data_IF_385064174205
#
_entry.id   IF_385064174205
#
_cell.length_a   1.000
_cell.length_b   1.000
_cell.length_c   1.000
_cell.angle_alpha   90.00
_cell.angle_beta   90.00
_cell.angle_gamma   90.00
#
_symmetry.space_group_name_H-M   'P 1'
#
loop_
_entity.id
_entity.type
_entity.pdbx_description
1 polymer ?
#
# COMPACT_ATOMS: atom_id res chain seq x y z
N UNK A 1 -17.81 -15.36 -11.69
CA UNK A 1 -15.90 -15.78 -11.88
C UNK A 1 -15.45 -15.49 -11.09
N UNK A 2 -16.00 -15.12 -9.36
CA UNK A 2 -15.30 -15.01 -8.15
C UNK A 2 -14.70 -16.29 -7.22
N UNK A 3 -15.09 -17.26 -7.48
CA UNK A 3 -14.73 -18.58 -6.87
C UNK A 3 -13.19 -19.51 -7.16
N UNK A 4 -12.63 -19.18 -7.87
CA UNK A 4 -11.66 -19.53 -8.98
C UNK A 4 -10.02 -19.34 -7.94
N UNK A 5 -10.14 -18.65 -7.36
CA UNK A 5 -8.77 -17.56 -6.85
C UNK A 5 -8.65 -18.08 -5.38
N UNK A 6 -7.98 -18.82 -5.37
CA UNK A 6 -7.83 -19.36 -3.38
C UNK A 6 -7.71 -18.57 -2.82
N UNK A 7 -8.25 -18.08 -1.27
CA UNK A 7 -8.26 -16.67 -0.39
C UNK A 7 -7.04 -16.13 0.12
N UNK A 8 -6.28 -17.99 -0.10
CA UNK A 8 -4.71 -18.02 0.66
C UNK A 8 -3.52 -17.89 0.01
N UNK A 9 -3.80 -18.34 -1.31
CA UNK A 9 -2.54 -18.48 -2.51
C UNK A 9 -2.35 -17.07 -2.98
N UNK A 10 -1.15 -16.06 -3.19
CA UNK A 10 -1.31 -15.38 -4.05
C UNK A 10 -0.01 -15.48 -4.80
N UNK A 11 -0.56 -15.74 -6.25
CA UNK A 11 0.09 -16.43 -7.31
C UNK A 11 0.14 -14.96 -7.86
N UNK A 12 1.27 -14.48 -9.25
CA UNK A 12 1.24 -13.71 -10.12
C UNK A 12 0.16 -13.32 -11.18
N UNK A 13 -0.63 -14.94 -11.67
CA UNK A 13 -1.85 -14.79 -12.27
C UNK A 13 -2.84 -14.32 -11.24
N UNK A 14 -3.27 -14.42 -10.13
CA UNK A 14 -4.22 -14.11 -9.26
C UNK A 14 -4.22 -12.31 -8.79
N UNK A 15 -2.83 -11.92 -9.01
CA UNK A 15 -2.71 -10.38 -8.55
C UNK A 15 -3.09 -9.59 -9.98
N UNK A 16 -2.46 -10.22 -11.12
CA UNK A 16 -3.03 -9.81 -12.82
C UNK A 16 -4.70 -9.71 -12.88
N UNK A 17 -4.88 -10.96 -12.36
CA UNK A 17 -6.17 -11.18 -12.66
C UNK A 17 -6.94 -9.95 -11.41
N UNK A 18 -7.03 -9.62 -10.42
CA UNK A 18 -7.71 -9.14 -9.29
C UNK A 18 -7.14 -7.36 -9.82
N UNK A 19 -6.24 -6.84 -10.52
CA UNK A 19 -5.46 -5.49 -11.15
C UNK A 19 -6.68 -4.97 -11.91
N UNK A 20 -6.43 -6.10 -12.74
CA UNK A 20 -7.67 -5.75 -14.12
C UNK A 20 -8.97 -5.92 -13.62
N UNK A 21 -9.62 -6.38 -13.20
CA UNK A 21 -11.13 -6.18 -12.87
C UNK A 21 -11.22 -5.51 -11.95
N UNK A 22 -10.39 -4.18 -11.97
CA UNK A 22 -10.65 -3.39 -11.71
C UNK A 22 -11.19 -1.89 -12.54
N UNK A 23 -10.52 -1.96 -13.55
CA UNK A 23 -10.70 -1.43 -15.09
C UNK A 23 -12.12 -1.75 -15.77
N UNK A 24 -12.82 -1.04 -15.51
CA UNK A 24 -14.49 -1.03 -15.58
C UNK A 24 -14.94 0.19 -16.86
N UNK A 25 -15.60 -0.35 -17.96
CA UNK A 25 -16.70 0.79 -18.92
C UNK A 25 -15.46 2.10 -19.74
N UNK A 26 -14.13 1.56 -19.52
CA UNK A 26 -12.87 2.67 -20.22
C UNK A 26 -12.17 1.64 -21.33
N UNK A 27 -13.04 1.92 -22.49
CA UNK A 27 -11.86 1.18 -23.48
C UNK A 27 -10.66 1.72 -23.71
N UNK A 28 -10.69 2.60 -23.79
CA UNK A 28 -9.07 3.40 -24.34
C UNK A 28 -7.89 2.96 -22.78
N UNK A 29 -8.67 2.91 -21.67
CA UNK A 29 -7.54 2.97 -20.55
C UNK A 29 -7.39 1.39 -20.73
N UNK A 30 -8.50 0.54 -21.13
CA UNK A 30 -8.07 -1.34 -21.22
C UNK A 30 -6.98 -1.67 -22.66
N UNK A 31 -7.25 -0.65 -23.43
CA UNK A 31 -6.52 -1.20 -24.56
C UNK A 31 -4.91 -0.59 -24.02
N UNK A 32 -4.78 0.58 -23.80
CA UNK A 32 -3.23 1.34 -23.10
C UNK A 32 -2.59 0.33 -22.20
N UNK A 33 -3.56 -0.08 -21.16
CA UNK A 33 -2.95 -0.97 -20.02
C UNK A 33 -2.74 -2.33 -20.56
N UNK A 34 -3.88 -2.99 -21.17
CA UNK A 34 -3.40 -3.91 -21.47
C UNK A 34 -2.18 -4.54 -22.65
N UNK A 35 -2.34 -3.16 -23.45
CA UNK A 35 -0.79 -3.26 -24.70
C UNK A 35 0.40 -3.47 -23.79
N UNK A 36 0.07 -2.37 -22.37
CA UNK A 36 1.78 -1.97 -21.60
C UNK A 36 2.00 -3.54 -21.03
N UNK A 37 1.01 -3.74 -20.12
CA UNK A 37 1.39 -5.44 -19.74
C UNK A 37 1.79 -6.46 -20.62
N UNK A 38 1.11 -6.09 -21.56
CA UNK A 38 1.43 -7.60 -22.44
C UNK A 38 2.59 -7.30 -22.85
N UNK A 39 3.65 -5.93 -22.89
CA UNK A 39 5.22 -5.77 -23.70
C UNK A 39 5.52 -6.01 -22.47
N UNK A 40 5.37 -5.54 -21.70
CA UNK A 40 6.56 -5.71 -20.17
C UNK A 40 6.56 -7.07 -19.40
N UNK A 41 5.45 -8.04 -20.06
CA UNK A 41 5.49 -8.99 -19.67
C UNK A 41 6.11 -9.47 -18.04
N UNK A 42 5.54 -8.94 -16.80
CA UNK A 42 5.75 -9.42 -15.76
C UNK A 42 7.07 -8.74 -15.26
N UNK A 43 7.82 -7.81 -16.33
CA UNK A 43 9.02 -7.29 -15.62
C UNK A 43 9.04 -6.34 -14.53
N UNK A 44 7.96 -5.78 -14.21
CA UNK A 44 8.28 -4.74 -13.37
C UNK A 44 6.01 -4.85 -12.97
N UNK A 45 6.19 -4.63 -11.08
CA UNK A 45 5.47 -4.61 -10.68
C UNK A 45 4.42 -3.47 -11.02
N UNK A 46 3.31 -3.81 -10.84
CA UNK A 46 1.75 -2.69 -11.24
C UNK A 46 0.77 -3.14 -10.50
N UNK A 47 -0.02 -2.10 -10.27
CA UNK A 47 -0.79 -1.70 -9.84
C UNK A 47 -2.14 -0.91 -10.78
N UNK A 48 -3.34 -1.45 -11.30
CA UNK A 48 -4.20 -0.23 -11.80
C UNK A 48 -5.09 0.08 -10.76
N UNK A 49 -5.29 1.24 -10.72
CA UNK A 49 -6.31 2.10 -9.80
C UNK A 49 -6.39 1.84 -8.45
N UNK A 50 -5.02 2.27 -8.60
CA UNK A 50 -4.28 2.88 -7.00
C UNK A 50 -4.86 3.73 -6.33
N UNK A 51 -5.37 3.55 -5.62
CA UNK A 51 -6.15 4.39 -4.12
C UNK A 51 -5.00 5.17 -3.84
N UNK A 52 -4.80 6.71 -3.75
CA UNK A 52 -3.61 7.50 -3.36
C UNK A 52 -5.22 8.00 -2.32
N UNK A 53 -4.89 8.07 -0.90
CA UNK A 53 -5.53 9.55 0.01
C UNK A 53 -4.45 10.73 0.14
N UNK A 54 -4.97 11.62 0.04
CA UNK A 54 -4.10 13.12 0.41
C UNK A 54 -4.63 13.38 2.03
N UNK A 55 -2.82 13.70 2.36
CA UNK A 55 -2.70 13.94 3.73
C UNK A 55 -3.43 15.12 4.16
N UNK A 56 -3.61 16.25 3.40
CA UNK A 56 -3.65 17.75 3.58
C UNK A 56 -4.83 18.16 3.26
N UNK A 57 -5.38 17.24 2.54
CA UNK A 57 -7.07 17.84 2.22
C UNK A 57 -7.56 18.56 3.36
N UNK A 58 -7.87 19.86 3.25
CA UNK A 58 -8.67 20.81 4.37
C UNK A 58 -10.06 20.78 4.22
N UNK A 59 -10.45 20.24 5.31
CA UNK A 59 -11.63 19.87 5.49
C UNK A 59 -12.43 21.14 5.07
N UNK A 60 -12.85 21.28 4.24
CA UNK A 60 -13.62 22.52 3.26
C UNK A 60 -15.07 22.00 3.43
N UNK A 61 -15.90 22.16 4.47
CA UNK A 61 -17.53 21.82 4.45
C UNK A 61 -18.02 21.49 3.27
N UNK A 62 -18.63 20.54 3.30
CA UNK A 62 -19.80 19.76 2.01
C UNK A 62 -18.62 19.89 0.84
N UNK A 63 -17.11 19.96 1.03
CA UNK A 63 -16.06 19.03 -0.37
C UNK A 63 -16.03 17.78 -0.11
N UNK A 64 -16.01 16.36 -0.85
CA UNK A 64 -15.73 15.53 -0.81
C UNK A 64 -14.58 15.08 -0.53
N UNK A 65 -14.72 13.96 0.35
CA UNK A 65 -13.02 14.02 1.29
C UNK A 65 -12.52 12.23 0.64
N UNK A 66 -13.14 11.98 -0.23
CA UNK A 66 -12.65 10.59 -1.29
C UNK A 66 -10.96 11.09 -1.77
N UNK A 67 -10.31 9.97 -2.21
CA UNK A 67 -8.81 10.30 -2.53
C UNK A 67 -8.80 10.01 -3.90
N UNK A 68 -7.47 9.82 -4.70
CA UNK A 68 -8.00 10.02 -6.24
C UNK A 68 -7.47 8.59 -6.00
N UNK A 69 -8.05 8.24 -7.53
CA UNK A 69 -7.27 6.80 -8.39
C UNK A 69 -6.32 6.72 -9.33
N UNK A 70 -5.34 6.31 -9.43
CA UNK A 70 -4.71 6.07 -10.82
C UNK A 70 -4.93 5.19 -11.68
N UNK A 71 -5.12 5.53 -12.69
CA UNK A 71 -5.21 4.13 -13.79
C UNK A 71 -4.14 3.38 -13.77
N UNK A 72 -2.98 3.33 -13.84
CA UNK A 72 -2.00 2.53 -13.78
C UNK A 72 -0.85 3.20 -12.83
N UNK A 73 -0.09 2.45 -11.83
CA UNK A 73 0.80 2.82 -11.43
C UNK A 73 2.27 1.80 -11.17
N UNK A 74 3.26 2.12 -11.24
CA UNK A 74 4.16 1.14 -11.09
C UNK A 74 5.25 1.52 -9.53
N UNK A 75 4.55 1.08 -8.58
CA UNK A 75 5.01 1.73 -7.16
C UNK A 75 6.58 1.25 -7.02
N UNK A 76 7.26 0.43 -7.66
CA UNK A 76 8.55 0.43 -7.38
C UNK A 76 9.54 1.06 -8.38
N UNK A 77 8.84 1.98 -8.94
CA UNK A 77 9.81 2.65 -9.82
C UNK A 77 9.65 4.17 -9.59
N UNK A 78 8.29 4.35 -8.97
CA UNK A 78 7.78 5.93 -8.37
C UNK A 78 7.09 6.91 -9.50
N UNK A 79 6.34 6.06 -10.26
CA UNK A 79 5.64 6.64 -11.36
C UNK A 79 4.42 6.29 -11.75
N UNK A 80 3.40 6.71 -12.20
CA UNK A 80 1.93 5.97 -12.49
C UNK A 80 1.52 6.93 -13.65
N UNK A 81 0.63 6.30 -14.61
CA UNK A 81 -0.02 7.04 -15.67
C UNK A 81 -1.26 7.26 -15.58
N UNK A 82 -2.06 8.30 -16.38
CA UNK A 82 -3.19 8.62 -15.93
C UNK A 82 -3.86 8.80 -18.10
N UNK A 83 -4.72 8.00 -18.35
CA UNK A 83 -5.40 7.99 -19.66
C UNK A 83 -6.36 9.07 -19.76
N UNK A 84 -6.34 9.87 -20.57
CA UNK A 84 -7.11 10.94 -20.63
C UNK A 84 -8.60 10.36 -21.72
N UNK A 85 -9.38 9.90 -21.64
CA UNK A 85 -10.53 9.32 -22.20
C UNK A 85 -11.13 10.42 -22.82
N UNK A 86 -12.03 11.72 -22.08
CA UNK A 86 -12.68 12.49 -22.21
C UNK A 86 -11.83 14.05 -22.71
N UNK A 87 -13.18 14.14 -23.02
CA UNK A 87 -13.07 16.02 -23.52
C UNK A 87 -13.71 16.95 -22.76
N UNK A 88 -12.76 16.64 -21.66
CA UNK A 88 -12.53 17.44 -20.20
C UNK A 88 -11.81 19.17 -20.18
N UNK A 89 -11.96 19.53 -21.67
CA UNK A 89 -11.68 20.68 -22.09
C UNK A 89 -12.31 21.75 -21.25
N UNK A 90 -12.86 21.67 -20.12
CA UNK A 90 -13.53 22.99 -19.67
C UNK A 90 -12.40 23.41 -18.44
N UNK A 91 -12.37 24.76 -18.49
CA UNK A 91 -11.24 25.29 -17.59
C UNK A 91 -11.26 24.88 -16.08
N UNK A 92 -12.64 24.74 -15.87
CA UNK A 92 -12.80 24.00 -14.44
C UNK A 92 -12.45 22.92 -13.95
N UNK A 93 -11.78 21.91 -15.29
CA UNK A 93 -11.19 20.70 -15.13
C UNK A 93 -9.65 20.54 -14.98
N UNK A 94 -8.93 21.37 -15.47
CA UNK A 94 -7.81 21.53 -15.45
C UNK A 94 -7.27 22.10 -14.12
N UNK A 95 -7.74 22.85 -13.52
CA UNK A 95 -7.04 23.42 -11.98
C UNK A 95 -7.33 22.28 -10.61
N UNK A 96 -8.59 21.39 -11.43
CA UNK A 96 -8.97 19.99 -10.44
C UNK A 96 -8.15 19.05 -10.87
N UNK A 97 -7.28 18.97 -11.68
CA UNK A 97 -6.04 17.87 -12.01
C UNK A 97 -4.49 18.31 -11.76
N UNK A 98 -4.42 19.54 -12.02
CA UNK A 98 -3.34 20.46 -11.69
C UNK A 98 -3.28 19.79 -9.70
N UNK A 99 -4.35 20.13 -8.89
CA UNK A 99 -4.33 20.33 -7.66
C UNK A 99 -4.33 18.41 -7.35
N UNK A 100 -5.13 17.55 -8.24
CA UNK A 100 -5.04 16.42 -7.95
C UNK A 100 -3.39 15.90 -8.09
N UNK A 101 -2.97 15.80 -9.30
CA UNK A 101 -1.29 15.47 -9.37
C UNK A 101 -0.40 16.48 -8.62
N UNK A 102 -0.45 17.53 -7.96
CA UNK A 102 0.26 17.80 -6.80
C UNK A 102 -0.01 17.31 -5.55
N UNK A 103 -1.56 16.85 -5.08
CA UNK A 103 -1.42 15.95 -4.27
C UNK A 103 -1.10 14.86 -3.98
N UNK A 104 -1.47 14.22 -5.32
CA UNK A 104 -0.93 12.30 -5.55
C UNK A 104 0.73 12.80 -5.09
N UNK A 105 1.36 13.96 -5.80
CA UNK A 105 3.17 14.26 -5.51
C UNK A 105 3.50 14.15 -4.03
N UNK A 106 2.99 15.40 -3.13
CA UNK A 106 3.29 15.31 -1.66
C UNK A 106 3.40 13.88 -1.09
N UNK A 107 1.53 13.26 -1.53
CA UNK A 107 1.88 11.91 -0.89
C UNK A 107 3.03 10.85 -1.44
N UNK A 108 3.04 10.52 -2.11
CA UNK A 108 3.77 9.15 -2.83
C UNK A 108 5.19 9.99 -3.43
N UNK A 109 5.50 10.61 -4.15
CA UNK A 109 6.61 11.38 -4.79
C UNK A 109 6.97 10.46 -5.84
N UNK A 110 5.87 10.13 -6.99
CA UNK A 110 5.17 9.48 -8.09
C UNK A 110 5.37 10.57 -8.61
N UNK A 111 6.26 10.25 -10.09
CA UNK A 111 5.64 10.85 -11.43
C UNK A 111 5.18 10.72 -12.01
N UNK A 112 3.84 11.90 -12.95
CA UNK A 112 2.68 11.99 -13.30
C UNK A 112 3.24 11.31 -14.83
N UNK A 113 2.58 10.44 -15.69
CA UNK A 113 2.68 10.69 -17.17
C UNK A 113 1.39 10.50 -17.60
N UNK A 114 0.87 11.20 -18.64
CA UNK A 114 -0.19 11.19 -19.25
C UNK A 114 -0.22 10.80 -20.87
N UNK A 115 -0.77 10.02 -21.43
CA UNK A 115 -1.67 9.52 -22.50
C UNK A 115 -2.60 10.15 -23.05
N UNK A 116 -3.08 11.00 -23.53
CA UNK A 116 -4.05 11.79 -24.38
C UNK A 116 -4.51 10.56 -25.50
N UNK A 117 -6.21 10.23 -25.34
CA UNK A 117 -6.16 9.68 -26.70
C UNK A 117 -7.04 10.84 -27.76
N UNK A 118 -6.89 12.05 -27.28
CA UNK A 118 -7.14 13.08 -28.16
C UNK A 118 -6.30 14.31 -28.69
N UNK A 119 -5.74 14.84 -30.09
CA UNK A 119 -4.95 16.13 -29.75
C UNK A 119 -4.90 17.32 -29.17
N UNK A 120 -3.91 17.65 -28.77
CA UNK A 120 -4.35 18.68 -27.62
C UNK A 120 -4.89 19.91 -28.22
N UNK A 121 -4.57 20.48 -29.78
CA UNK A 121 -4.63 21.47 -30.25
C UNK A 121 -6.44 21.55 -30.69
N UNK A 122 -6.76 20.33 -30.75
CA UNK A 122 -8.22 19.99 -30.65
C UNK A 122 -8.57 19.13 -30.22
N UNK A 123 -9.53 18.82 -29.18
CA UNK A 123 -10.00 17.75 -28.41
C UNK A 123 -11.40 17.08 -28.49
N UNK A 124 -11.99 18.12 -29.92
CA UNK A 124 -12.79 16.78 -30.16
C UNK A 124 -12.45 15.73 -31.78
N UNK A 125 -10.91 15.68 -32.00
CA UNK A 125 -10.44 14.75 -32.54
C UNK A 125 -9.44 13.68 -31.88
N UNK A 126 -9.83 12.63 -32.43
CA UNK A 126 -9.23 11.40 -31.81
C UNK A 126 -8.31 11.33 -32.42
N UNK A 127 -6.78 11.07 -31.78
CA UNK A 127 -5.59 10.18 -32.09
C UNK A 127 -6.17 8.83 -32.83
N UNK A 128 -5.04 8.54 -33.91
CA UNK A 128 -4.97 7.70 -34.44
C UNK A 128 -4.58 6.37 -33.21
N UNK A 129 -5.00 4.93 -33.72
CA UNK A 129 -3.87 4.00 -33.11
C UNK A 129 -2.67 3.92 -32.80
N UNK A 130 -2.23 4.54 -34.54
CA UNK A 130 -0.60 4.80 -33.91
C UNK A 130 0.01 5.52 -33.53
N UNK A 131 -0.39 6.74 -33.45
CA UNK A 131 0.16 7.54 -32.61
C UNK A 131 -0.29 7.56 -31.02
N UNK A 132 -1.72 6.69 -30.78
CA UNK A 132 -1.68 6.11 -28.88
C UNK A 132 0.02 5.09 -28.77
N UNK A 133 -0.08 4.19 -29.91
CA UNK A 133 0.49 3.44 -29.70
C UNK A 133 2.55 3.84 -29.79
N UNK A 134 2.84 4.81 -30.41
CA UNK A 134 3.93 5.19 -30.27
C UNK A 134 3.99 6.33 -29.22
N UNK A 135 3.13 7.14 -28.36
CA UNK A 135 3.51 7.40 -26.90
C UNK A 135 3.17 6.30 -25.76
N UNK A 136 2.58 5.11 -26.27
CA UNK A 136 2.72 3.98 -25.26
C UNK A 136 3.89 3.54 -25.49
N UNK A 137 4.53 3.40 -26.44
CA UNK A 137 5.77 2.72 -26.62
C UNK A 137 6.96 3.76 -26.06
N UNK A 138 6.72 5.47 -25.87
CA UNK A 138 7.80 6.04 -24.91
C UNK A 138 7.94 6.16 -23.72
N UNK A 139 6.64 5.61 -23.13
CA UNK A 139 6.09 5.29 -21.94
C UNK A 139 6.91 3.99 -21.36
N UNK A 140 6.68 2.95 -22.07
CA UNK A 140 7.13 1.88 -21.55
C UNK A 140 9.00 1.96 -21.74
N UNK A 141 9.30 2.12 -22.50
CA UNK A 141 10.58 3.13 -23.30
C UNK A 141 11.48 3.53 -21.41
N UNK A 142 10.17 4.53 -21.18
CA UNK A 142 11.17 5.48 -19.83
C UNK A 142 10.74 4.28 -18.66
N UNK A 143 9.90 3.50 -18.54
CA UNK A 143 9.77 2.41 -17.29
C UNK A 143 10.79 1.99 -17.25
N UNK A 144 11.46 1.00 -18.27
CA UNK A 144 12.52 0.30 -18.23
C UNK A 144 13.76 0.71 -18.12
N UNK A 145 13.83 1.97 -18.92
CA UNK A 145 15.11 3.23 -18.44
C UNK A 145 15.60 2.76 -17.04
N UNK A 146 14.23 4.13 -16.24
CA UNK A 146 14.20 3.61 -15.00
C UNK A 146 14.55 2.58 -14.03
N UNK A 147 13.62 1.54 -14.15
CA UNK A 147 14.27 0.19 -13.88
C UNK A 147 15.56 -0.26 -13.95
N UNK A 148 16.24 0.15 -14.75
CA UNK A 148 17.95 -0.30 -15.13
C UNK A 148 18.40 0.85 -14.15
N UNK A 149 18.18 2.36 -13.94
CA UNK A 149 18.88 3.83 -13.08
C UNK A 149 18.78 2.29 -11.88
N UNK A 150 17.57 2.29 -11.39
CA UNK A 150 17.09 1.98 -9.76
C UNK A 150 18.15 0.49 -9.58
N UNK A 151 18.31 -0.50 -10.73
CA UNK A 151 18.98 -1.85 -10.36
C UNK A 151 20.43 -1.08 -10.13
N UNK A 152 21.16 -0.34 -11.37
CA UNK A 152 22.59 0.29 -11.11
C UNK A 152 22.38 1.35 -9.88
N UNK A 153 22.03 1.94 -9.38
CA UNK A 153 22.31 2.07 -7.86
C UNK A 153 22.18 1.61 -6.73
N UNK A 154 20.89 0.60 -6.70
CA UNK A 154 20.84 -0.26 -5.92
C UNK A 154 22.14 -1.50 -5.86
N UNK A 155 22.93 -2.00 -7.19
CA UNK A 155 24.13 -3.11 -7.12
C UNK A 155 22.94 -4.35 -7.18
N UNK A 156 21.74 -4.44 -7.60
CA UNK A 156 20.74 -5.73 -7.73
C UNK A 156 19.68 -5.35 -8.82
N UNK A 157 19.20 -6.68 -9.21
CA UNK A 157 17.97 -6.64 -10.07
C UNK A 157 16.85 -6.12 -9.03
N UNK A 158 15.61 -5.20 -10.27
CA UNK A 158 14.40 -5.02 -9.76
C UNK A 158 13.45 -6.48 -9.98
N UNK A 159 13.50 -7.27 -9.46
CA UNK A 159 12.55 -8.37 -9.68
C UNK A 159 11.20 -8.54 -8.87
N UNK A 160 9.72 -8.56 -9.70
CA UNK A 160 8.71 -8.73 -8.98
C UNK A 160 8.57 -10.05 -8.21
N UNK A 161 8.91 -9.32 -7.14
CA UNK A 161 8.72 -10.78 -6.02
C UNK A 161 7.35 -10.71 -5.64
N UNK A 162 6.52 -11.97 -6.09
CA UNK A 162 5.24 -11.95 -6.16
C UNK A 162 4.71 -13.48 -5.51
N UNK A 163 5.84 -14.19 -4.90
CA UNK A 163 5.66 -15.41 -4.59
C UNK A 163 6.16 -15.37 -3.09
N UNK A 164 7.48 -14.57 -2.64
CA UNK A 164 7.80 -14.53 -1.18
C UNK A 164 7.43 -13.25 -0.92
N UNK A 165 6.45 -12.06 -1.74
CA UNK A 165 6.01 -10.79 -1.11
C UNK A 165 5.43 -10.90 0.44
N UNK A 166 4.16 -11.99 0.66
CA UNK A 166 3.39 -12.14 2.07
C UNK A 166 3.98 -13.32 2.79
N UNK A 167 5.34 -13.97 2.26
CA UNK A 167 6.14 -14.94 3.26
C UNK A 167 6.81 -14.91 4.23
N UNK A 168 7.03 -15.34 5.54
CA UNK A 168 7.52 -14.96 6.49
C UNK A 168 8.70 -15.58 6.17
N UNK A 169 9.48 -16.41 5.20
CA UNK A 169 10.59 -17.08 5.23
C UNK A 169 11.41 -16.37 4.62
N UNK A 170 11.16 -15.35 3.77
CA UNK A 170 12.23 -14.27 3.45
C UNK A 170 12.94 -13.23 4.58
N UNK A 171 11.99 -12.67 5.49
CA UNK A 171 12.39 -11.96 6.54
C UNK A 171 13.70 -12.79 7.71
N UNK A 172 12.43 -14.09 7.95
CA UNK A 172 13.34 -15.28 8.50
C UNK A 172 14.67 -15.43 8.43
N UNK A 173 15.04 -15.30 6.80
CA UNK A 173 16.15 -15.64 6.42
C UNK A 173 17.47 -14.24 6.53
N UNK A 174 16.77 -13.24 6.76
CA UNK A 174 16.96 -11.93 7.02
C UNK A 174 17.29 -11.30 8.25
N UNK A 175 16.92 -12.23 9.16
CA UNK A 175 17.41 -11.93 10.52
C UNK A 175 16.39 -10.71 11.45
N UNK A 176 15.76 -9.38 10.02
CA UNK A 176 14.99 -8.61 10.90
C UNK A 176 13.92 -7.87 10.04
N UNK A 177 13.25 -6.93 10.37
CA UNK A 177 12.29 -6.53 9.69
C UNK A 177 12.60 -5.01 9.91
N UNK A 178 11.93 -4.03 8.71
CA UNK A 178 12.09 -2.57 8.65
C UNK A 178 11.15 -2.46 7.98
N UNK A 179 10.44 -1.07 8.45
CA UNK A 179 8.89 -0.51 7.99
C UNK A 179 9.37 0.15 6.34
N UNK A 180 10.64 0.73 5.97
CA UNK A 180 11.02 0.82 4.96
C UNK A 180 10.74 -0.08 4.18
N UNK A 181 10.64 -1.33 4.18
CA UNK A 181 10.59 -2.61 3.53
C UNK A 181 9.40 -3.40 2.94
N UNK A 182 8.22 -2.33 3.66
CA UNK A 182 7.11 -2.09 3.56
C UNK A 182 6.56 -4.05 4.01
N UNK A 183 6.92 -4.53 5.22
CA UNK A 183 6.47 -5.85 5.69
C UNK A 183 5.26 -6.13 5.51
N UNK A 184 4.23 -7.06 4.91
CA UNK A 184 3.20 -6.78 4.82
C UNK A 184 2.74 -8.61 5.13
N UNK A 185 2.12 -9.59 5.89
CA UNK A 185 1.56 -10.08 5.50
C UNK A 185 0.08 -10.70 5.66
N UNK A 186 -0.79 -11.71 4.65
CA UNK A 186 -2.24 -11.81 4.43
C UNK A 186 -2.55 -12.23 5.79
N UNK A 187 -2.02 -13.11 6.83
CA UNK A 187 -2.56 -13.71 7.92
C UNK A 187 -1.65 -13.00 9.26
N UNK A 188 -2.54 -13.06 10.14
CA UNK A 188 -1.56 -13.05 11.50
C UNK A 188 -0.65 -14.09 11.86
N UNK A 189 -1.02 -15.09 11.64
CA UNK A 189 -0.51 -16.55 11.45
C UNK A 189 1.21 -16.15 10.94
N UNK A 190 1.25 -15.35 9.75
CA UNK A 190 2.59 -15.46 8.78
C UNK A 190 3.38 -14.18 9.80
N UNK A 191 2.29 -13.03 10.31
CA UNK A 191 3.23 -12.22 10.93
C UNK A 191 3.96 -12.98 11.94
N UNK A 192 3.25 -13.47 13.32
CA UNK A 192 3.65 -14.38 14.72
C UNK A 192 4.28 -15.31 14.06
N UNK A 193 4.85 -15.87 13.04
CA UNK A 193 6.09 -16.91 12.52
C UNK A 193 7.15 -16.15 12.81
N UNK A 194 7.05 -14.70 12.58
CA UNK A 194 8.45 -14.53 12.69
C UNK A 194 8.71 -14.37 13.87
N UNK A 195 8.14 -14.72 15.16
CA UNK A 195 8.52 -14.63 16.48
C UNK A 195 8.27 -15.84 17.13
N UNK A 196 8.65 -16.94 16.27
CA UNK A 196 8.48 -18.48 16.50
C UNK A 196 6.99 -18.89 16.83
N UNK A 197 5.99 -18.51 16.21
CA UNK A 197 5.00 -18.91 16.52
C UNK A 197 4.94 -20.29 15.39
N UNK A 198 4.37 -21.81 16.01
CA UNK A 198 4.53 -22.37 15.64
C UNK A 198 2.98 -23.38 15.20
N UNK A 199 2.28 -23.02 16.06
CA UNK A 199 0.62 -23.78 15.71
C UNK A 199 -0.30 -23.44 16.95
N UNK A 200 -1.45 -23.16 16.43
CA UNK A 200 -3.00 -22.91 17.61
C UNK A 200 -3.84 -21.58 16.76
N UNK A 201 -4.48 -21.17 17.45
CA UNK A 201 -5.05 -20.20 17.12
C UNK A 201 -4.74 -18.72 16.85
N UNK A 202 -4.81 -18.05 15.72
CA UNK A 202 -4.19 -17.48 15.66
C UNK A 202 -4.76 -15.50 15.24
N UNK A 203 -6.23 -15.90 15.35
CA UNK A 203 -6.89 -14.12 15.14
C UNK A 203 -7.16 -13.86 16.37
N UNK A 204 -6.41 -12.79 17.07
CA UNK A 204 -6.37 -12.18 18.08
C UNK A 204 -5.98 -10.79 18.31
N UNK A 205 -6.66 -9.97 18.88
CA UNK A 205 -6.18 -8.27 19.00
C UNK A 205 -4.65 -8.23 19.57
N UNK A 206 -4.10 -9.14 20.21
CA UNK A 206 -2.53 -9.19 20.53
C UNK A 206 -2.38 -10.38 20.97
N UNK A 207 -1.16 -10.64 21.08
CA UNK A 207 -0.51 -12.01 21.22
C UNK A 207 0.68 -11.60 21.59
N UNK A 208 1.20 -12.14 22.88
CA UNK A 208 2.48 -12.20 23.72
C UNK A 208 3.40 -12.85 23.08
N UNK A 209 4.90 -12.06 22.71
CA UNK A 209 6.24 -12.74 22.09
C UNK A 209 6.63 -13.14 23.42
N UNK A 210 6.94 -14.34 23.36
CA UNK A 210 7.42 -15.54 24.78
C UNK A 210 9.07 -15.37 24.91
N UNK A 211 9.24 -14.92 26.03
CA UNK A 211 10.18 -14.43 26.75
C UNK A 211 11.12 -13.49 26.27
N UNK A 212 9.99 -12.07 26.19
CA UNK A 212 10.51 -10.99 25.83
C UNK A 212 9.65 -9.78 26.89
N UNK A 213 8.71 -10.25 27.32
CA UNK A 213 8.25 -9.22 27.92
C UNK A 213 7.25 -8.25 26.77
N UNK A 214 7.19 -8.16 25.32
CA UNK A 214 6.69 -7.68 24.12
C UNK A 214 5.48 -8.37 23.87
N UNK A 215 4.48 -7.56 23.21
CA UNK A 215 3.45 -7.74 22.79
C UNK A 215 3.27 -7.61 21.18
N UNK A 216 2.77 -8.73 20.21
CA UNK A 216 2.34 -8.00 18.92
C UNK A 216 0.77 -7.29 18.96
N UNK A 217 0.51 -6.29 18.16
CA UNK A 217 -0.94 -5.66 18.35
C UNK A 217 -1.30 -5.80 16.96
N UNK A 218 -2.30 -5.91 16.72
CA UNK A 218 -2.99 -5.70 15.02
C UNK A 218 -4.23 -4.91 15.06
N UNK A 219 -3.93 -3.55 15.32
CA UNK A 219 -5.05 -2.18 15.19
C UNK A 219 -5.13 -2.41 13.63
N UNK A 220 -6.89 -1.97 13.49
CA UNK A 220 -7.11 -1.27 12.59
C UNK A 220 -6.99 -0.18 12.20
N UNK A 221 -6.19 0.72 11.90
CA UNK A 221 -5.75 2.19 11.44
C UNK A 221 -7.31 2.67 11.00
N UNK A 222 -8.34 1.67 10.46
CA UNK A 222 -9.11 2.60 9.75
C UNK A 222 -10.29 2.55 10.52
N UNK A 223 -11.70 3.54 10.53
CA UNK A 223 -12.88 3.14 11.10
C UNK A 223 -13.40 1.66 11.08
N UNK A 224 -13.50 1.73 12.19
CA UNK A 224 -14.27 0.14 12.88
C UNK A 224 -15.77 0.50 13.66
N UNK A 225 -16.28 -0.70 14.24
CA UNK A 225 -17.59 -0.66 14.87
C UNK A 225 -17.05 0.29 16.06
N UNK A 226 -15.97 -0.26 16.95
CA UNK A 226 -15.50 -0.14 18.58
C UNK A 226 -14.59 0.44 18.91
N UNK A 227 -13.93 0.50 17.66
CA UNK A 227 -12.36 1.43 18.02
C UNK A 227 -11.77 2.46 16.91
N UNK A 228 -11.42 3.36 17.47
CA UNK A 228 -10.70 4.33 17.10
C UNK A 228 -9.47 4.30 17.03
N UNK A 229 -8.44 4.25 15.97
CA UNK A 229 -7.28 3.90 15.90
C UNK A 229 -6.56 4.48 14.99
N UNK A 230 -5.60 5.55 15.54
CA UNK A 230 -5.23 6.60 14.47
C UNK A 230 -3.61 6.43 14.61
N UNK A 231 -2.81 6.20 13.56
CA UNK A 231 -1.29 6.14 13.00
C UNK A 231 -0.99 8.07 12.63
N UNK A 232 -0.34 8.63 13.24
CA UNK A 232 -0.20 10.23 12.79
C UNK A 232 0.24 9.58 12.02
N UNK A 233 0.57 11.16 10.69
CA UNK A 233 1.52 11.45 9.33
C UNK A 233 3.01 11.32 9.47
N UNK A 234 3.87 11.26 10.63
CA UNK A 234 5.03 10.67 10.40
C UNK A 234 5.50 10.13 10.98
N UNK A 235 3.93 8.79 11.38
CA UNK A 235 4.35 7.49 11.74
C UNK A 235 5.01 6.97 13.24
N UNK A 236 4.77 8.12 14.28
CA UNK A 236 5.30 8.54 15.21
C UNK A 236 4.42 7.94 16.89
N UNK A 237 3.25 8.39 16.49
CA UNK A 237 2.72 7.64 17.21
C UNK A 237 1.15 6.93 16.69
N UNK A 238 0.31 6.21 17.65
CA UNK A 238 -0.42 6.08 17.65
C UNK A 238 -1.32 6.16 18.62
N UNK A 239 -2.79 6.70 18.35
CA UNK A 239 -3.46 6.61 19.38
C UNK A 239 -5.08 5.62 19.08
N UNK A 240 -5.32 5.26 20.48
CA UNK A 240 -6.16 4.55 20.37
C UNK A 240 -7.50 4.68 21.36
N UNK A 241 -8.69 4.68 20.58
CA UNK A 241 -9.96 5.62 21.45
C UNK A 241 -11.01 4.57 21.37
N UNK A 242 -11.53 3.73 22.65
CA UNK A 242 -12.79 3.34 22.11
C UNK A 242 -14.33 4.07 21.76
N UNK A 243 -15.02 4.12 21.16
CA UNK A 243 -15.66 4.74 20.70
C UNK A 243 -16.96 5.17 21.62
N UNK A 244 -17.16 3.87 22.30
CA UNK A 244 -18.55 4.33 23.83
C UNK A 244 -17.85 5.45 24.62
N UNK A 245 -16.58 5.75 24.66
CA UNK A 245 -16.49 6.15 25.34
C UNK A 245 -16.30 6.48 26.86
N UNK A 246 -16.11 5.11 27.21
CA UNK A 246 -16.04 4.42 28.34
C UNK A 246 -14.44 3.95 28.83
N UNK A 247 -14.11 3.74 29.74
CA UNK A 247 -12.65 3.52 29.82
C UNK A 247 -12.73 1.89 29.84
N UNK A 248 -11.73 1.34 28.55
CA UNK A 248 -11.54 -0.41 28.31
C UNK A 248 -10.05 -0.55 28.69
N UNK A 249 -10.04 -1.72 29.64
CA UNK A 249 -8.60 -2.16 29.37
C UNK A 249 -8.34 -3.10 28.27
N UNK A 250 -8.12 -2.17 27.33
CA UNK A 250 -7.86 -2.98 25.60
C UNK A 250 -6.67 -3.01 25.21
N UNK A 251 -6.01 -3.50 24.38
CA UNK A 251 -5.26 -3.84 23.47
C UNK A 251 -3.93 -3.84 24.11
N UNK A 252 -2.95 -3.89 24.04
CA UNK A 252 -1.29 -4.12 24.68
C UNK A 252 -1.17 -3.27 25.79
N UNK A 253 -1.90 -3.06 26.91
CA UNK A 253 -1.40 -2.35 28.06
C UNK A 253 -1.14 -2.95 29.36
N UNK A 254 -0.07 -2.76 29.89
CA UNK A 254 0.84 -3.56 30.54
C UNK A 254 2.12 -3.69 29.96
N UNK A 255 2.28 -3.96 28.68
CA UNK A 255 3.71 -4.19 28.36
C UNK A 255 4.55 -2.57 28.24
N UNK A 256 5.82 -3.27 28.59
CA UNK A 256 6.65 -2.27 27.96
C UNK A 256 6.81 -1.63 26.41
N UNK A 257 6.92 -2.94 25.71
CA UNK A 257 7.21 -2.40 23.81
C UNK A 257 5.68 -3.21 23.19
N UNK A 258 5.81 -2.67 22.63
CA UNK A 258 4.80 -3.21 21.80
C UNK A 258 4.90 -3.12 19.86
N UNK A 259 4.86 -4.50 19.42
CA UNK A 259 5.45 -4.39 17.93
C UNK A 259 4.11 -4.57 17.17
N UNK A 260 4.09 -3.91 16.70
CA UNK A 260 2.65 -3.17 15.69
C UNK A 260 2.55 -3.48 14.47
N UNK A 261 1.73 -4.77 14.11
CA UNK A 261 1.16 -4.56 12.65
C UNK A 261 0.02 -4.08 12.41
N UNK A 262 0.11 -3.35 11.60
CA UNK A 262 -1.75 -2.74 11.43
C UNK A 262 -2.02 -3.43 10.68
N UNK A 263 -3.42 -4.18 10.44
CA UNK A 263 -4.56 -4.11 9.89
C UNK A 263 -4.63 -2.88 8.50
N UNK A 264 -4.40 -3.52 7.51
CA UNK A 264 -4.69 -2.36 6.57
C UNK A 264 -5.25 -2.85 5.06
N UNK A 265 -5.73 -2.17 4.05
CA UNK A 265 -5.97 -2.67 3.22
C UNK A 265 -4.77 -2.11 1.90
N UNK A 266 -4.57 -2.97 1.05
CA UNK A 266 -3.71 -3.21 0.10
C UNK A 266 -4.11 -2.84 -1.49
N UNK A 267 -3.70 -2.28 -2.10
CA UNK A 267 -4.34 -1.56 -2.74
C UNK A 267 -5.09 -1.93 -3.91
N UNK A 268 -4.89 -3.56 -4.03
CA UNK A 268 -5.97 -4.71 -4.19
C UNK A 268 -6.85 -5.14 -3.45
N UNK A 269 -7.41 -4.36 -2.31
CA UNK A 269 -8.18 -4.04 -1.83
C UNK A 269 -8.01 -5.42 -0.43
N UNK A 270 -7.08 -6.35 -0.71
CA UNK A 270 -6.81 -7.45 0.55
C UNK A 270 -6.58 -6.56 1.45
N UNK A 271 -7.15 -7.66 2.71
CA UNK A 271 -6.43 -7.62 4.03
C UNK A 271 -5.42 -7.63 4.01
N UNK A 272 -4.14 -6.74 4.77
CA UNK A 272 -3.01 -7.13 5.00
C UNK A 272 -2.75 -6.76 6.72
N UNK A 273 -1.72 -7.44 6.59
CA UNK A 273 -1.46 -6.99 8.65
C UNK A 273 0.66 -6.27 7.98
N UNK A 274 0.08 -4.93 8.44
CA UNK A 274 1.92 -4.37 7.93
C UNK A 274 2.11 -3.70 9.40
N UNK A 275 3.61 -4.33 9.27
CA UNK A 275 4.50 -3.42 10.66
C UNK A 275 4.71 -1.81 9.97
N UNK A 276 4.43 -1.42 11.26
CA UNK A 276 4.61 0.10 11.25
C UNK A 276 5.85 0.55 12.16
N UNK A 277 6.13 -0.68 13.16
CA UNK A 277 7.26 -0.22 14.20
C UNK A 277 6.55 -0.61 15.34
N UNK A 278 8.04 -0.39 16.12
CA UNK A 278 7.20 -0.53 18.08
C UNK A 278 7.62 0.17 18.39
N UNK A 279 6.69 0.19 19.23
CA UNK A 279 5.82 1.23 20.16
C UNK A 279 5.72 1.37 21.63
N UNK A 280 6.36 2.32 22.37
CA UNK A 280 6.23 2.25 23.78
C UNK A 280 5.10 2.79 24.24
N UNK A 281 4.19 2.24 24.82
CA UNK A 281 2.76 2.96 25.92
C UNK A 281 3.40 4.54 26.63
N UNK A 282 2.44 5.43 26.34
CA UNK A 282 2.77 6.81 27.04
C UNK A 282 1.45 6.84 28.30
N UNK A 283 2.24 6.81 29.05
CA UNK A 283 1.38 7.31 30.38
C UNK A 283 0.66 8.82 30.51
N UNK A 284 0.02 9.32 29.56
CA UNK A 284 -0.27 10.58 29.57
C UNK A 284 -1.46 11.25 30.59
N UNK A 285 -1.95 10.22 31.28
CA UNK A 285 -3.08 10.60 32.83
C UNK A 285 -4.38 10.38 32.03
N UNK A 286 -4.36 10.51 30.36
CA UNK A 286 -6.18 10.56 29.68
C UNK A 286 -6.24 9.00 29.81
N UNK A 287 -7.22 8.19 30.73
CA UNK A 287 -7.49 7.23 31.07
C UNK A 287 -8.65 6.54 29.55
N UNK A 288 -8.94 7.47 28.61
CA UNK A 288 -9.69 6.96 27.73
C UNK A 288 -9.24 6.90 26.53
N UNK A 289 -8.06 7.65 26.23
CA UNK A 289 -6.89 7.42 24.88
C UNK A 289 -6.11 6.56 24.81
N UNK A 290 -5.55 5.57 24.46
CA UNK A 290 -4.24 5.18 24.67
C UNK A 290 -2.95 5.36 23.50
N UNK A 291 -1.93 6.20 24.14
CA UNK A 291 -1.04 6.74 23.21
C UNK A 291 -0.02 5.77 23.16
N UNK A 292 0.87 5.81 22.30
CA UNK A 292 1.56 4.53 22.21
C UNK A 292 3.20 5.89 21.15
N UNK A 293 3.95 5.80 21.88
CA UNK A 293 4.83 6.71 20.76
C UNK A 293 6.03 5.42 20.14
N UNK A 294 6.42 5.81 18.85
CA UNK A 294 7.67 4.76 18.16
C UNK A 294 8.69 4.89 18.70
N UNK A 295 9.55 4.10 19.01
CA UNK A 295 10.29 3.42 20.01
C UNK A 295 11.83 2.88 18.80
N UNK A 296 11.39 2.12 17.44
CA UNK A 296 11.96 1.53 16.64
C UNK A 296 11.53 1.20 15.44
N UNK A 297 12.11 1.73 13.96
CA UNK A 297 11.21 1.31 12.71
C UNK A 297 11.95 -0.02 12.09
N UNK A 298 12.67 -0.27 13.21
CA UNK A 298 13.34 -1.94 12.62
C UNK A 298 13.28 -3.04 14.18
N UNK A 299 13.16 -4.14 14.01
CA UNK A 299 12.97 -5.30 14.99
C UNK A 299 13.94 -6.24 14.31
N UNK A 300 15.13 -6.80 15.20
CA UNK A 300 15.55 -7.92 15.13
C UNK A 300 15.18 -9.17 15.69
N UNK A 301 14.73 -10.25 14.75
CA UNK A 301 13.68 -11.43 14.43
C UNK A 301 14.72 -12.33 14.73
N UNK A 302 15.91 -12.75 14.37
CA UNK A 302 16.86 -13.71 14.36
C UNK A 302 17.39 -14.05 15.44
N UNK A 303 17.25 -14.06 16.85
CA UNK A 303 16.90 -14.40 18.18
C UNK A 303 15.68 -15.69 18.51
N UNK A 304 14.69 -15.50 17.63
CA UNK A 304 13.31 -16.72 17.55
C UNK A 304 13.45 -17.85 16.66
N UNK A 305 15.04 -17.68 15.92
CA UNK A 305 15.18 -18.81 15.38
C UNK A 305 16.70 -18.99 15.01
N UNK A 306 17.16 -18.97 15.91
CA UNK A 306 18.37 -19.43 16.24
C UNK A 306 18.47 -20.94 15.94
N UNK A 307 19.06 -22.04 15.39
CA UNK A 307 19.07 -23.50 15.82
C UNK A 307 19.50 -23.33 16.89
N UNK A 308 18.62 -24.33 17.98
CA UNK A 308 19.56 -24.89 18.69
C UNK A 308 20.26 -26.11 18.71
#
# INVERSE_FOLDING_TARGET
MSNYLSKWETSKDSYVLKSLSKIRHKSWELYVVSRILHILDGKIEFVCQQYVKPSKKQLIPGKDTRGYLTDLCFPSLGIYLEVNEEQHAESRHAEKDDIREKEIFEETNWEQVKIEIYHSEDSSIYKTLNEINIEIDAFIHKLLKKKKEIEQINGKELIWDYKSKFKPEKYIKEGSIQVKNNVSFLTQRDAKRLFGYKKGHAQNATWEVKKTGQVMWFPKLYPNADWDNELTKDGKFIFSKHKSGIKHKAGPLGHEEVIVFAHNKNALGDRVYKFVGVFEPICDGDLYIHSYKLKSKTYDISIFHKAN
#
